data_IF_978798898110
#
_entry.id   IF_978798898110
#
_cell.length_a   1.000
_cell.length_b   1.000
_cell.length_c   1.000
_cell.angle_alpha   90.00
_cell.angle_beta   90.00
_cell.angle_gamma   90.00
#
_symmetry.space_group_name_H-M   'P 1'
#
loop_
_entity.id
_entity.type
_entity.pdbx_description
1 polymer ?
#
# COMPACT_ATOMS: atom_id res chain seq x y z
N UNK A 1 0.59 -17.50 -20.01
CA UNK A 1 0.15 -18.50 -19.06
C UNK A 1 1.52 -18.00 -17.89
N UNK A 2 0.93 -18.02 -17.19
CA UNK A 2 2.27 -18.39 -15.99
C UNK A 2 2.87 -19.69 -15.70
N UNK A 3 4.43 -19.85 -15.90
CA UNK A 3 4.71 -21.45 -15.89
C UNK A 3 4.94 -21.55 -14.59
N UNK A 4 4.66 -22.57 -13.95
CA UNK A 4 4.55 -23.46 -12.58
C UNK A 4 6.26 -23.52 -12.31
N UNK A 5 6.51 -22.55 -10.97
CA UNK A 5 8.12 -22.78 -10.59
C UNK A 5 8.22 -23.12 -8.97
N UNK A 6 9.21 -23.78 -8.89
CA UNK A 6 9.61 -24.01 -7.31
C UNK A 6 10.43 -23.21 -6.85
N UNK A 7 10.28 -22.78 -5.83
CA UNK A 7 10.98 -21.83 -4.38
C UNK A 7 11.77 -22.09 -3.17
N UNK A 8 12.53 -22.65 -3.09
CA UNK A 8 13.56 -22.60 -1.87
C UNK A 8 12.91 -21.80 -0.62
N UNK A 9 12.90 -22.09 0.59
CA UNK A 9 13.17 -20.92 1.65
C UNK A 9 13.51 -22.00 2.61
N UNK A 10 14.65 -21.16 2.75
CA UNK A 10 15.41 -21.56 4.05
C UNK A 10 15.14 -20.90 5.27
N UNK A 11 14.49 -20.98 6.33
CA UNK A 11 14.44 -20.33 7.54
C UNK A 11 15.59 -20.63 8.65
N UNK A 12 16.89 -19.37 8.60
CA UNK A 12 18.17 -19.99 9.14
C UNK A 12 18.17 -20.27 10.87
N UNK A 13 17.11 -19.54 11.32
CA UNK A 13 16.78 -19.72 12.80
C UNK A 13 15.74 -20.79 13.90
N UNK A 14 15.02 -21.39 12.37
CA UNK A 14 13.83 -22.06 12.66
C UNK A 14 12.69 -21.12 12.98
N UNK A 15 12.87 -19.53 13.18
CA UNK A 15 11.63 -18.78 13.55
C UNK A 15 10.96 -18.04 12.24
N UNK A 16 9.58 -18.42 12.05
CA UNK A 16 9.37 -17.79 10.39
C UNK A 16 9.46 -16.14 10.29
N UNK A 17 9.30 -15.89 11.62
CA UNK A 17 9.60 -14.17 11.37
C UNK A 17 10.86 -14.06 11.99
N UNK A 18 11.92 -14.56 11.24
CA UNK A 18 13.06 -14.49 11.40
C UNK A 18 13.67 -14.22 9.97
N UNK A 19 15.15 -14.67 9.77
CA UNK A 19 16.07 -14.83 8.69
C UNK A 19 15.96 -16.04 7.62
N UNK A 20 15.73 -15.45 6.34
CA UNK A 20 15.25 -16.23 5.55
C UNK A 20 16.14 -15.95 4.43
N UNK A 21 16.55 -17.08 3.89
CA UNK A 21 17.39 -17.13 2.45
C UNK A 21 16.24 -18.02 1.76
N UNK A 22 16.08 -17.33 0.82
CA UNK A 22 15.76 -17.89 -0.84
C UNK A 22 16.33 -18.22 -2.12
N UNK A 23 15.70 -19.19 -2.60
CA UNK A 23 16.87 -19.03 -3.92
C UNK A 23 16.12 -20.48 -4.74
N UNK A 24 16.63 -19.92 -6.02
CA UNK A 24 15.73 -21.34 -7.25
C UNK A 24 17.19 -21.72 -7.61
N UNK A 25 16.32 -22.96 -8.05
CA UNK A 25 17.29 -23.89 -9.06
C UNK A 25 17.89 -23.88 -9.79
N UNK A 26 17.22 -22.92 -10.91
CA UNK A 26 18.30 -22.10 -11.95
C UNK A 26 17.67 -20.99 -12.48
N UNK A 27 18.73 -20.21 -10.69
CA UNK A 27 18.56 -19.07 -10.41
C UNK A 27 19.96 -18.46 -10.23
N UNK A 28 20.71 -17.62 -10.55
CA UNK A 28 22.06 -17.23 -9.99
C UNK A 28 22.24 -16.36 -8.74
N UNK A 29 20.85 -16.26 -8.67
CA UNK A 29 20.85 -15.29 -7.12
C UNK A 29 20.49 -15.70 -5.97
N UNK A 30 20.31 -14.98 -5.16
CA UNK A 30 20.09 -15.25 -3.81
C UNK A 30 19.07 -14.13 -3.38
N UNK A 31 18.07 -14.21 -2.57
CA UNK A 31 16.72 -13.17 -1.79
C UNK A 31 17.56 -13.79 -0.42
N UNK A 32 17.65 -12.71 0.80
CA UNK A 32 17.91 -12.65 2.19
C UNK A 32 17.04 -11.43 2.51
N UNK A 33 15.66 -12.20 3.13
CA UNK A 33 15.45 -11.72 4.11
C UNK A 33 15.35 -11.60 5.67
N UNK A 34 15.20 -10.32 6.52
CA UNK A 34 15.58 -9.93 7.53
C UNK A 34 14.89 -9.32 8.42
N UNK A 35 14.66 -9.38 9.04
CA UNK A 35 14.01 -7.98 10.56
C UNK A 35 15.07 -7.40 10.52
N UNK A 36 14.86 -5.96 10.40
CA UNK A 36 16.16 -5.01 10.83
C UNK A 36 16.33 -5.54 12.73
N UNK A 37 16.07 -5.86 13.65
CA UNK A 37 16.75 -6.54 14.73
C UNK A 37 17.19 -7.33 14.62
N UNK A 38 17.57 -8.33 13.25
CA UNK A 38 18.45 -9.42 13.21
C UNK A 38 19.57 -8.64 12.40
N UNK A 39 20.08 -7.45 11.78
CA UNK A 39 20.67 -6.57 11.19
C UNK A 39 22.03 -7.23 11.94
N UNK A 40 22.45 -6.63 13.35
CA UNK A 40 24.05 -6.55 14.12
C UNK A 40 24.72 -8.08 13.52
N UNK A 41 23.14 -9.59 13.85
CA UNK A 41 23.83 -10.64 13.95
C UNK A 41 23.96 -11.13 12.67
N UNK A 42 23.67 -11.04 11.25
CA UNK A 42 23.51 -10.85 10.55
C UNK A 42 24.60 -10.18 9.30
N UNK A 43 24.95 -8.98 9.70
CA UNK A 43 25.60 -8.41 8.88
C UNK A 43 26.86 -8.60 8.56
N UNK A 44 27.83 -9.93 9.19
CA UNK A 44 29.17 -10.50 8.76
C UNK A 44 28.79 -11.41 7.68
N UNK A 45 27.84 -11.82 7.30
CA UNK A 45 27.69 -12.89 6.29
C UNK A 45 28.25 -12.39 5.28
N UNK A 46 28.84 -13.33 4.66
CA UNK A 46 29.57 -13.29 2.88
C UNK A 46 28.65 -12.62 1.79
N UNK A 47 27.32 -12.95 1.81
CA UNK A 47 26.31 -12.53 0.79
C UNK A 47 26.28 -11.16 0.99
N UNK A 48 26.28 -10.34 2.12
CA UNK A 48 26.63 -8.62 2.26
C UNK A 48 27.71 -8.14 1.87
N UNK A 49 28.83 -9.16 1.80
CA UNK A 49 30.27 -8.44 1.00
C UNK A 49 30.34 -8.46 -0.28
N UNK A 50 29.09 -8.74 -1.19
CA UNK A 50 29.11 -9.03 -2.94
C UNK A 50 28.35 -7.40 -3.10
N UNK A 51 27.90 -7.46 -4.33
CA UNK A 51 27.25 -6.50 -5.16
C UNK A 51 26.10 -7.11 -5.45
N UNK A 52 24.99 -5.69 -4.98
CA UNK A 52 23.62 -6.11 -4.74
C UNK A 52 22.59 -4.86 -4.45
N UNK A 53 21.22 -5.30 -4.65
CA UNK A 53 20.40 -4.46 -4.54
C UNK A 53 19.65 -4.54 -3.13
N UNK A 54 19.17 -4.10 -2.82
CA UNK A 54 18.33 -4.40 -1.67
C UNK A 54 17.06 -3.17 -1.19
N UNK A 55 16.39 -3.93 -0.56
CA UNK A 55 15.01 -2.78 -0.48
C UNK A 55 14.89 -2.60 1.22
N UNK A 56 14.34 -1.45 1.84
CA UNK A 56 14.41 -1.41 3.31
C UNK A 56 12.53 -1.37 3.33
N UNK A 57 11.77 -1.63 4.28
CA UNK A 57 10.77 -1.47 4.14
C UNK A 57 10.10 -1.22 5.35
N UNK A 58 9.11 -0.49 5.73
CA UNK A 58 8.47 -0.43 7.26
C UNK A 58 7.20 0.29 7.40
N UNK A 59 6.54 0.59 7.93
CA UNK A 59 5.14 1.70 8.47
C UNK A 59 5.97 2.79 8.95
N UNK A 60 5.44 4.13 8.27
CA UNK A 60 5.85 5.28 8.39
C UNK A 60 4.47 5.43 10.16
N UNK A 61 4.56 5.34 11.11
CA UNK A 61 4.24 5.82 12.53
C UNK A 61 3.64 6.89 12.19
N UNK A 62 4.22 7.86 11.77
CA UNK A 62 3.29 9.36 11.71
C UNK A 62 2.49 9.68 10.52
N UNK A 63 1.90 8.88 9.06
CA UNK A 63 1.18 8.72 7.66
C UNK A 63 0.06 8.26 8.26
N UNK A 64 -0.66 8.97 8.00
CA UNK A 64 -2.70 8.72 7.88
C UNK A 64 -2.75 7.65 7.00
N UNK A 65 -1.87 7.55 5.87
CA UNK A 65 -1.76 6.41 4.53
C UNK A 65 -1.21 4.88 5.40
N UNK A 66 -1.60 3.90 5.00
CA UNK A 66 -1.23 2.63 5.65
C UNK A 66 -0.43 2.10 4.34
N UNK A 67 0.20 2.77 3.26
CA UNK A 67 0.80 2.52 2.70
C UNK A 67 2.49 2.36 3.50
N UNK A 68 3.23 1.55 2.83
CA UNK A 68 4.22 1.17 3.32
C UNK A 68 5.30 1.88 2.71
N UNK A 69 6.52 2.67 3.52
CA UNK A 69 7.24 3.28 2.89
C UNK A 69 8.25 2.15 2.79
N UNK A 70 9.52 2.74 1.53
CA UNK A 70 10.46 1.41 0.95
C UNK A 70 11.44 2.53 0.96
N UNK A 71 12.54 2.43 0.53
CA UNK A 71 14.21 2.38 0.24
C UNK A 71 14.34 1.47 -0.51
N UNK A 72 15.05 1.49 -1.70
CA UNK A 72 15.39 0.98 -2.72
C UNK A 72 17.27 1.02 -2.81
N UNK A 73 17.73 0.38 -2.73
CA UNK A 73 19.48 1.18 -2.94
C UNK A 73 20.00 -0.07 -3.21
N UNK A 74 21.66 -0.09 -3.76
CA UNK A 74 22.67 -0.98 -4.32
C UNK A 74 23.51 -0.61 -3.68
N UNK A 75 24.81 -1.48 -3.70
CA UNK A 75 25.99 -1.45 -3.25
C UNK A 75 27.30 -2.44 -3.72
N UNK A 76 28.56 -2.05 -4.22
CA UNK A 76 29.53 -3.07 -4.29
C UNK A 76 30.03 -4.27 -3.12
N UNK A 77 29.62 -3.47 -2.38
CA UNK A 77 28.89 -3.98 -1.15
C UNK A 77 28.03 -3.74 -0.42
N UNK A 78 26.96 -4.52 -0.13
CA UNK A 78 25.59 -3.91 0.68
C UNK A 78 25.84 -3.81 2.04
N UNK A 79 26.77 -4.25 2.68
CA UNK A 79 27.03 -4.10 4.03
C UNK A 79 27.17 -3.06 4.23
N UNK A 80 27.98 -2.21 3.53
CA UNK A 80 28.54 -1.01 4.36
C UNK A 80 27.53 0.10 3.98
N UNK A 81 26.52 -0.32 3.30
CA UNK A 81 25.05 0.55 2.64
C UNK A 81 24.08 0.22 3.92
N UNK A 82 23.99 -0.85 4.48
CA UNK A 82 22.85 -1.81 5.13
C UNK A 82 23.57 -0.92 6.90
N UNK A 83 25.18 -0.69 6.94
CA UNK A 83 25.46 -0.96 8.22
C UNK A 83 25.03 1.00 8.39
N UNK A 84 25.19 1.83 7.82
CA UNK A 84 24.76 3.15 7.47
C UNK A 84 23.24 3.17 7.56
N UNK A 85 22.81 2.80 7.01
CA UNK A 85 21.17 2.64 7.10
C UNK A 85 20.36 2.05 8.30
N UNK A 86 21.11 1.04 9.05
CA UNK A 86 20.78 0.54 10.47
C UNK A 86 21.03 2.08 11.14
N UNK A 87 21.79 2.58 11.13
CA UNK A 87 21.96 3.53 11.70
C UNK A 87 21.49 4.93 11.86
N UNK A 88 21.00 5.01 10.47
CA UNK A 88 20.54 6.54 10.22
C UNK A 88 19.33 6.38 9.70
N UNK A 89 18.66 5.56 9.40
CA UNK A 89 17.12 5.32 9.02
C UNK A 89 16.53 4.42 10.03
N UNK A 90 15.60 5.45 10.32
CA UNK A 90 14.44 4.37 11.67
C UNK A 90 12.66 4.04 11.18
N UNK A 91 12.41 4.56 10.08
CA UNK A 91 11.24 3.85 9.17
C UNK A 91 11.26 2.20 8.70
N UNK A 92 12.13 1.55 8.70
CA UNK A 92 12.44 0.09 8.22
C UNK A 92 12.34 -0.61 9.16
N UNK A 93 11.16 -1.70 8.70
CA UNK A 93 11.35 -2.78 9.56
C UNK A 93 11.90 -4.14 9.57
N UNK A 94 11.83 -4.56 8.10
CA UNK A 94 12.09 -5.50 7.06
C UNK A 94 13.21 -5.13 5.98
N UNK A 95 14.35 -5.67 6.10
CA UNK A 95 15.53 -5.55 5.26
C UNK A 95 15.05 -6.99 4.19
N UNK A 96 15.11 -6.52 2.56
CA UNK A 96 15.52 -7.56 1.70
C UNK A 96 16.20 -7.17 0.90
N UNK A 97 17.71 -8.41 0.59
CA UNK A 97 18.97 -8.30 -0.48
C UNK A 97 18.78 -9.45 -1.04
N UNK A 98 19.31 -8.93 -2.20
CA UNK A 98 19.51 -9.65 -3.43
C UNK A 98 20.85 -9.29 -4.08
N UNK A 99 21.61 -10.96 -4.26
CA UNK A 99 22.91 -11.14 -4.23
C UNK A 99 23.04 -12.01 -5.30
N UNK A 100 23.96 -11.75 -6.09
CA UNK A 100 24.40 -13.20 -7.30
C UNK A 100 25.33 -14.70 -6.45
N UNK A 101 25.31 -15.56 -6.59
CA UNK A 101 26.01 -16.44 -6.55
C UNK A 101 27.19 -16.69 -6.66
N UNK A 102 27.60 -16.14 -7.30
CA UNK A 102 29.26 -15.31 -7.54
C UNK A 102 29.55 -14.15 -8.35
N UNK A 103 29.83 -14.14 -9.17
CA UNK A 103 30.43 -12.43 -9.94
C UNK A 103 29.52 -12.26 -10.91
N UNK A 104 28.33 -12.64 -10.84
CA UNK A 104 27.44 -12.34 -12.05
C UNK A 104 26.50 -10.64 -11.89
N UNK A 105 27.14 -10.28 -10.50
CA UNK A 105 26.37 -8.79 -10.67
C UNK A 105 27.64 -7.94 -10.77
N UNK A 106 27.65 -6.75 -11.22
CA UNK A 106 28.80 -6.09 -11.79
C UNK A 106 27.66 -4.33 -11.18
N UNK A 107 28.27 -3.40 -10.52
CA UNK A 107 27.85 -2.05 -10.58
C UNK A 107 26.83 -1.39 -11.46
N UNK A 108 26.82 -2.02 -12.84
CA UNK A 108 26.58 -1.56 -13.57
C UNK A 108 24.73 -1.96 -14.09
N UNK A 109 24.43 -3.72 -13.32
CA UNK A 109 23.52 -4.61 -12.56
C UNK A 109 23.16 -3.77 -11.79
N UNK A 110 23.75 -3.59 -10.62
CA UNK A 110 23.24 -3.21 -9.54
C UNK A 110 22.94 -1.97 -9.56
N UNK A 111 23.21 -1.12 -10.26
CA UNK A 111 23.15 0.31 -10.57
C UNK A 111 21.52 0.60 -11.42
N UNK A 112 21.01 -0.65 -12.28
CA UNK A 112 20.26 -1.07 -13.43
C UNK A 112 18.99 -1.82 -12.39
N UNK A 113 18.98 -2.41 -11.22
CA UNK A 113 18.44 -3.23 -10.93
C UNK A 113 17.84 -1.60 -9.58
N UNK A 114 18.38 -1.13 -9.50
CA UNK A 114 17.95 -0.36 -8.33
C UNK A 114 16.71 1.14 -9.01
N UNK A 115 17.62 1.21 -10.01
CA UNK A 115 16.80 2.37 -11.08
C UNK A 115 15.50 1.30 -11.82
N UNK A 116 15.63 0.35 -11.83
CA UNK A 116 14.20 -1.02 -12.80
C UNK A 116 12.77 -0.53 -10.84
N UNK A 117 13.68 -0.87 -10.06
CA UNK A 117 12.99 -0.94 -8.98
C UNK A 117 12.18 0.19 -8.56
N UNK A 118 12.78 1.56 -8.66
CA UNK A 118 12.04 2.35 -8.34
C UNK A 118 11.57 3.05 -9.28
N UNK A 119 11.21 2.69 -10.34
CA UNK A 119 10.80 2.75 -11.46
C UNK A 119 9.16 1.60 -11.40
N UNK A 120 9.45 0.82 -11.13
CA UNK A 120 8.26 -0.41 -10.92
C UNK A 120 7.51 0.30 -9.77
N UNK A 121 8.09 0.65 -8.22
CA UNK A 121 7.39 1.46 -7.43
C UNK A 121 6.93 2.78 -7.77
N UNK A 122 7.33 3.49 -8.45
CA UNK A 122 6.59 4.70 -9.61
C UNK A 122 5.02 4.38 -9.86
N UNK A 123 5.58 3.45 -11.04
CA UNK A 123 4.32 2.84 -11.80
C UNK A 123 3.08 2.05 -10.77
N UNK A 124 3.42 1.57 -9.90
CA UNK A 124 2.65 0.06 -9.26
C UNK A 124 2.06 1.52 -8.18
N UNK A 125 2.20 2.64 -7.43
CA UNK A 125 1.73 3.42 -6.51
C UNK A 125 1.02 2.90 -5.62
N UNK A 126 2.21 1.70 -4.67
CA UNK A 126 1.46 1.21 -3.88
C UNK A 126 2.51 1.01 -2.59
N UNK A 127 3.52 2.10 -2.75
CA UNK A 127 4.14 2.69 -1.21
C UNK A 127 5.29 4.22 -1.62
N UNK A 128 5.56 4.86 -0.46
CA UNK A 128 6.09 5.46 -0.26
C UNK A 128 7.63 5.59 -0.97
N UNK A 129 8.20 6.00 -1.69
CA UNK A 129 9.65 6.39 -1.72
C UNK A 129 10.60 7.10 -0.98
N UNK A 130 11.12 6.56 0.03
CA UNK A 130 12.18 6.88 1.09
C UNK A 130 13.57 7.86 -0.25
N UNK A 131 13.93 7.36 -1.41
CA UNK A 131 14.63 7.53 -2.04
C UNK A 131 14.43 9.06 -2.73
N UNK A 132 15.50 9.71 -2.19
CA UNK A 132 15.47 11.45 -2.29
C UNK A 132 16.07 11.32 -3.81
N UNK A 133 16.32 10.84 -4.61
CA UNK A 133 16.96 10.55 -5.62
C UNK A 133 17.01 9.57 -6.58
N UNK A 134 15.85 9.66 -7.99
CA UNK A 134 16.65 8.46 -8.74
C UNK A 134 17.92 8.15 -9.83
N UNK A 135 18.44 7.30 -9.48
CA UNK A 135 19.90 7.31 -10.72
C UNK A 135 19.46 7.25 -11.84
N UNK A 136 19.95 7.28 -12.60
CA UNK A 136 20.11 7.69 -13.93
C UNK A 136 20.64 6.12 -14.45
N UNK A 137 19.38 5.39 -15.78
CA UNK A 137 19.51 4.29 -16.04
C UNK A 137 21.45 3.93 -16.89
N UNK A 138 21.85 3.34 -16.42
CA UNK A 138 23.33 3.18 -16.84
C UNK A 138 23.00 2.27 -18.31
N UNK A 139 23.61 2.89 -19.34
CA UNK A 139 24.00 2.10 -20.72
C UNK A 139 24.49 0.42 -20.31
N UNK A 140 23.84 -0.20 -20.70
CA UNK A 140 24.15 -1.99 -20.81
C UNK A 140 24.39 -2.08 -22.16
N UNK A 141 25.54 -3.31 -22.50
CA UNK A 141 25.17 -4.06 -23.35
C UNK A 141 23.77 -4.89 -23.26
N UNK A 142 23.36 -4.95 -24.75
CA UNK A 142 22.10 -5.66 -25.15
C UNK A 142 22.12 -7.18 -24.37
N UNK A 143 23.02 -8.29 -24.23
CA UNK A 143 23.64 -9.17 -23.13
C UNK A 143 23.19 -9.10 -22.01
N UNK A 144 23.81 -7.81 -21.67
CA UNK A 144 24.15 -7.60 -20.22
C UNK A 144 22.59 -7.25 -19.97
N UNK A 145 21.64 -6.80 -20.62
CA UNK A 145 20.38 -6.09 -20.11
C UNK A 145 19.21 -7.27 -20.07
N UNK A 146 19.52 -8.42 -21.44
CA UNK A 146 18.57 -9.79 -21.10
C UNK A 146 18.98 -10.53 -19.74
N UNK A 147 20.38 -10.34 -19.52
CA UNK A 147 20.45 -10.84 -18.48
C UNK A 147 19.92 -10.39 -16.90
N UNK A 148 20.29 -8.99 -16.85
CA UNK A 148 19.84 -8.57 -15.77
C UNK A 148 18.35 -8.56 -15.75
N UNK A 149 17.44 -8.39 -16.78
CA UNK A 149 15.88 -8.52 -17.08
C UNK A 149 15.40 -9.67 -16.27
N UNK A 150 16.28 -10.90 -16.32
CA UNK A 150 15.94 -11.65 -16.06
C UNK A 150 16.03 -12.21 -14.84
N UNK A 151 17.34 -11.35 -14.11
CA UNK A 151 17.86 -11.61 -12.64
C UNK A 151 16.66 -10.81 -11.99
N UNK A 152 15.88 -9.50 -12.32
CA UNK A 152 14.58 -8.55 -11.57
C UNK A 152 13.40 -9.31 -11.96
N UNK A 153 13.33 -9.97 -12.65
CA UNK A 153 12.13 -11.09 -13.14
C UNK A 153 12.20 -11.78 -12.07
N UNK A 154 13.11 -12.89 -11.74
CA UNK A 154 13.24 -13.70 -10.24
C UNK A 154 12.89 -13.01 -8.78
N UNK A 155 13.36 -11.64 -8.74
CA UNK A 155 13.48 -11.04 -7.45
C UNK A 155 12.17 -10.79 -7.67
N UNK A 156 11.14 -10.07 -8.67
CA UNK A 156 9.77 -9.88 -8.38
C UNK A 156 9.00 -11.02 -8.30
N UNK A 157 9.09 -12.45 -8.58
CA UNK A 157 8.46 -13.84 -8.50
C UNK A 157 9.09 -14.18 -6.98
N UNK A 158 9.96 -13.42 -6.49
CA UNK A 158 9.96 -13.53 -4.99
C UNK A 158 9.18 -12.71 -3.53
N UNK A 159 9.68 -11.42 -4.00
CA UNK A 159 8.91 -10.64 -3.53
C UNK A 159 7.66 -10.32 -2.97
N UNK A 160 6.75 -11.01 -3.29
CA UNK A 160 5.32 -11.38 -3.14
C UNK A 160 4.77 -12.46 -1.98
N UNK A 161 6.02 -13.21 -2.06
CA UNK A 161 6.07 -14.96 -1.29
C UNK A 161 6.78 -14.49 0.12
N UNK A 162 7.35 -13.17 -0.14
CA UNK A 162 8.08 -12.56 1.04
C UNK A 162 7.08 -11.28 2.15
N UNK A 163 5.92 -11.04 1.34
CA UNK A 163 5.07 -9.97 1.54
C UNK A 163 4.98 -9.20 0.86
N UNK A 164 5.95 -8.82 0.09
CA UNK A 164 6.40 -7.18 -0.38
C UNK A 164 5.61 -7.37 -2.00
N UNK A 165 4.59 -6.65 -2.29
CA UNK A 165 3.42 -6.28 -3.51
C UNK A 165 3.96 -4.96 -3.83
N UNK A 166 4.69 -4.45 -3.44
CA UNK A 166 4.81 -2.99 -3.29
C UNK A 166 5.24 -2.36 -5.27
N UNK A 167 5.86 -3.45 -5.70
CA UNK A 167 5.94 -3.33 -7.32
C UNK A 167 5.08 -3.98 -8.57
N UNK A 168 3.78 -4.51 -7.67
CA UNK A 168 2.86 -5.01 -8.24
C UNK A 168 1.68 -4.03 -8.98
N UNK A 169 1.73 -3.88 -10.28
CA UNK A 169 0.30 -2.86 -10.37
C UNK A 169 -0.93 -3.61 -10.39
N UNK A 170 -1.69 -3.04 -9.29
CA UNK A 170 -3.01 -3.43 -8.51
C UNK A 170 -3.62 -3.59 -10.03
N UNK A 171 -4.32 -5.14 -10.10
CA UNK A 171 -5.31 -4.91 -11.07
C UNK A 171 -6.48 -4.51 -10.61
N UNK A 172 -7.09 -3.88 -11.80
CA UNK A 172 -8.52 -2.91 -11.20
C UNK A 172 -9.04 -3.99 -10.82
N UNK A 173 -9.78 -3.92 -9.48
CA UNK A 173 -10.44 -4.37 -8.29
C UNK A 173 -12.01 -4.42 -9.51
N UNK A 174 -12.10 -5.86 -10.33
CA UNK A 174 -14.05 -5.54 -10.43
C UNK A 174 -14.54 -6.15 -9.11
N UNK A 175 -15.69 -5.49 -8.55
CA UNK A 175 -16.23 -5.64 -7.95
C UNK A 175 -17.60 -6.47 -7.85
N UNK A 176 -18.12 -8.34 -7.74
CA UNK A 176 -18.89 -8.64 -8.14
C UNK A 176 -20.03 -7.72 -8.07
N UNK A 177 -21.41 -7.88 -9.28
CA UNK A 177 -22.21 -7.11 -9.28
C UNK A 177 -23.06 -8.31 -8.00
N UNK A 178 -23.67 -7.34 -6.84
CA UNK A 178 -24.61 -8.12 -5.97
C UNK A 178 -25.82 -7.88 -6.69
N UNK A 179 -26.22 -8.94 -7.32
CA UNK A 179 -27.81 -8.89 -7.15
C UNK A 179 -28.74 -9.22 -5.97
N UNK A 180 -29.19 -8.07 -5.53
CA UNK A 180 -29.94 -7.82 -5.08
C UNK A 180 -30.33 -8.82 -3.31
N UNK A 181 -29.98 -8.11 -2.39
CA UNK A 181 -30.25 -8.18 -0.81
C UNK A 181 -30.58 -10.05 -0.66
N UNK A 182 -29.52 -10.68 -0.72
CA UNK A 182 -29.47 -12.09 -0.34
C UNK A 182 -29.70 -11.27 1.34
N UNK A 183 -30.63 -12.06 1.83
CA UNK A 183 -30.90 -12.23 2.92
C UNK A 183 -29.99 -12.43 3.88
N UNK A 184 -29.06 -13.06 4.22
CA UNK A 184 -27.89 -13.72 5.16
C UNK A 184 -28.74 -13.63 6.32
N UNK A 185 -28.75 -15.27 7.16
CA UNK A 185 -29.88 -15.34 8.02
C UNK A 185 -28.84 -14.49 9.35
N UNK A 186 -30.09 -13.81 10.39
CA UNK A 186 -30.02 -13.25 11.31
C UNK A 186 -28.90 -13.82 12.33
N UNK A 187 -27.75 -13.54 12.25
CA UNK A 187 -27.08 -13.85 13.40
C UNK A 187 -25.68 -13.30 13.57
N UNK A 188 -24.93 -13.01 12.60
CA UNK A 188 -23.40 -12.47 12.05
C UNK A 188 -23.31 -11.55 10.74
N UNK A 189 -23.77 -9.85 11.69
CA UNK A 189 -23.51 -8.34 10.97
C UNK A 189 -21.87 -8.79 11.55
N UNK A 190 -20.93 -9.50 10.34
CA UNK A 190 -19.43 -9.00 10.47
C UNK A 190 -19.30 -7.53 10.10
N UNK A 191 -18.28 -6.82 10.93
CA UNK A 191 -17.95 -5.50 10.85
C UNK A 191 -17.47 -5.29 9.52
N UNK A 192 -17.94 -5.73 8.44
CA UNK A 192 -17.40 -5.40 7.07
C UNK A 192 -18.19 -4.36 6.60
N UNK A 193 -16.49 -3.22 6.26
CA UNK A 193 -16.18 -1.72 5.54
C UNK A 193 -16.49 -1.64 4.86
N UNK A 194 -17.76 -1.94 4.27
CA UNK A 194 -17.75 -1.70 2.26
C UNK A 194 -18.46 -1.22 1.84
N UNK A 195 -18.32 0.16 2.86
CA UNK A 195 -18.96 1.63 2.06
C UNK A 195 -17.53 2.70 2.75
N UNK A 196 -17.13 2.97 1.14
CA UNK A 196 -16.53 4.52 1.19
C UNK A 196 -17.24 5.65 1.42
N UNK A 197 -16.59 6.52 2.54
CA UNK A 197 -17.22 7.95 2.60
C UNK A 197 -16.63 9.26 2.03
N UNK A 198 -16.71 9.75 1.05
CA UNK A 198 -16.09 10.89 0.26
C UNK A 198 -15.80 11.94 0.61
N UNK A 199 -15.57 13.48 1.12
CA UNK A 199 -15.65 14.28 0.87
C UNK A 199 -15.66 15.11 -0.58
N UNK A 200 -16.95 15.89 -0.94
CA UNK A 200 -17.03 16.13 -2.47
C UNK A 200 -17.18 17.62 -1.92
N UNK A 201 -16.75 18.43 -2.90
CA UNK A 201 -17.28 19.95 -3.08
C UNK A 201 -18.38 19.77 -4.04
N UNK A 202 -19.07 20.78 -4.29
CA UNK A 202 -20.21 21.12 -5.20
C UNK A 202 -19.73 20.85 -6.48
N UNK A 203 -18.86 21.40 -7.11
CA UNK A 203 -18.58 21.47 -8.63
C UNK A 203 -18.25 19.49 -8.92
N UNK A 204 -16.99 19.60 -8.11
CA UNK A 204 -16.98 17.91 -8.39
C UNK A 204 -17.88 16.81 -8.27
N UNK A 205 -19.11 17.33 -7.02
CA UNK A 205 -19.73 16.30 -6.99
C UNK A 205 -21.11 16.37 -8.17
N UNK A 206 -20.99 17.77 -8.92
CA UNK A 206 -22.36 17.48 -9.88
C UNK A 206 -21.77 17.37 -11.27
N UNK A 207 -20.05 17.18 -11.52
CA UNK A 207 -20.08 16.87 -12.64
C UNK A 207 -19.29 15.52 -12.44
N UNK A 208 -18.78 15.16 -11.72
CA UNK A 208 -18.16 13.45 -11.35
C UNK A 208 -18.61 12.60 -11.09
N UNK A 209 -19.75 12.99 -9.59
CA UNK A 209 -19.97 11.88 -8.95
C UNK A 209 -21.29 11.40 -9.32
N UNK A 210 -21.85 12.75 -10.07
CA UNK A 210 -23.44 12.65 -10.74
C UNK A 210 -23.56 12.33 -12.31
N UNK A 211 -22.81 13.30 -13.02
CA UNK A 211 -22.37 13.32 -14.31
C UNK A 211 -21.42 12.25 -14.93
N UNK A 212 -20.20 11.65 -14.76
CA UNK A 212 -19.45 10.90 -15.03
C UNK A 212 -19.95 9.56 -14.66
N UNK A 213 -20.68 9.43 -13.27
CA UNK A 213 -20.63 8.22 -12.64
C UNK A 213 -19.44 7.55 -12.04
N UNK A 214 -18.73 8.24 -11.50
CA UNK A 214 -17.11 8.34 -11.13
C UNK A 214 -16.91 8.89 -10.02
N UNK A 215 -15.78 8.64 -8.99
CA UNK A 215 -15.06 9.51 -7.96
C UNK A 215 -13.44 9.48 -8.44
N UNK A 216 -12.46 10.23 -8.65
CA UNK A 216 -11.02 10.06 -8.34
C UNK A 216 -10.53 10.76 -7.99
N UNK A 217 -9.23 10.29 -8.04
CA UNK A 217 -8.17 11.46 -7.19
C UNK A 217 -8.12 10.98 -5.51
N UNK A 218 -8.63 9.79 -5.22
CA UNK A 218 -9.05 9.47 -3.65
C UNK A 218 -7.54 8.50 -3.03
N UNK A 219 -7.65 8.89 -1.85
CA UNK A 219 -6.53 7.60 -1.64
C UNK A 219 -7.42 6.57 -0.59
N UNK A 220 -7.08 5.21 -0.81
CA UNK A 220 -7.76 4.52 -0.19
C UNK A 220 -6.95 3.47 0.64
N UNK A 221 -6.70 3.42 1.93
CA UNK A 221 -6.06 1.74 2.86
C UNK A 221 -5.99 0.69 1.98
N UNK A 222 -4.93 0.13 1.64
CA UNK A 222 -4.68 -1.20 0.76
C UNK A 222 -5.91 -2.39 1.01
N UNK A 223 -5.82 -2.46 2.36
CA UNK A 223 -6.26 -3.71 3.44
C UNK A 223 -8.09 -3.04 2.48
N UNK A 224 -8.45 -1.81 2.38
CA UNK A 224 -9.88 -1.67 2.44
C UNK A 224 -9.90 -2.07 1.08
N UNK A 225 -8.98 -1.96 -0.03
CA UNK A 225 -9.82 -1.52 -1.82
C UNK A 225 -10.78 -3.13 -2.10
N UNK A 226 -10.23 -4.26 -1.54
CA UNK A 226 -11.19 -5.39 -2.00
C UNK A 226 -12.53 -5.38 -1.29
N UNK A 227 -12.62 -4.85 -0.51
CA UNK A 227 -13.77 -4.80 0.68
C UNK A 227 -14.94 -3.58 -0.23
N UNK A 228 -14.44 -2.51 -0.42
CA UNK A 228 -15.46 -1.83 -0.79
C UNK A 228 -15.83 -1.98 -1.94
N UNK A 229 -17.22 -1.87 -2.23
CA UNK A 229 -18.32 -2.26 -2.74
C UNK A 229 -19.53 -0.86 -2.96
N UNK A 230 -19.26 -0.34 -1.92
CA UNK A 230 -20.02 1.30 -2.20
C UNK A 230 -19.00 2.36 -1.69
N UNK A 231 -19.52 3.73 -2.77
CA UNK A 231 -19.09 5.22 -2.34
C UNK A 231 -20.21 5.69 -1.99
N UNK A 232 -20.15 6.36 -0.71
CA UNK A 232 -21.16 7.81 -0.71
C UNK A 232 -20.34 9.29 -0.70
N UNK A 233 -21.23 10.12 -0.93
CA UNK A 233 -20.66 11.50 -0.87
C UNK A 233 -21.38 12.46 -0.15
N UNK A 234 -20.15 12.85 0.80
CA UNK A 234 -20.46 13.88 1.73
C UNK A 234 -20.25 15.39 1.26
N UNK A 235 -21.19 15.60 0.68
CA UNK A 235 -21.26 17.17 0.01
C UNK A 235 -20.54 18.35 1.50
N UNK A 236 -19.64 19.00 0.92
CA UNK A 236 -19.12 19.86 2.25
C UNK A 236 -20.23 21.29 2.29
N UNK A 237 -19.21 22.01 2.85
CA UNK A 237 -20.20 23.28 3.03
C UNK A 237 -20.93 23.89 1.25
N UNK A 238 -22.28 24.62 1.79
CA UNK A 238 -22.91 25.04 2.92
C UNK A 238 -24.16 23.28 2.97
N UNK A 239 -24.11 22.52 2.11
CA UNK A 239 -24.96 21.32 2.62
C UNK A 239 -24.27 20.64 3.95
N UNK A 240 -23.06 19.99 4.21
CA UNK A 240 -22.41 19.33 5.12
C UNK A 240 -23.31 18.02 5.65
N UNK A 241 -23.71 17.13 4.76
CA UNK A 241 -24.22 16.04 4.53
C UNK A 241 -24.02 15.08 3.69
N UNK A 242 -24.03 13.88 4.14
CA UNK A 242 -24.14 12.68 3.22
C UNK A 242 -25.74 12.81 2.19
N UNK A 243 -25.76 12.62 1.33
CA UNK A 243 -26.64 12.72 0.33
C UNK A 243 -26.68 11.77 -0.83
N UNK A 244 -26.09 10.99 -1.03
CA UNK A 244 -26.08 10.20 -2.10
C UNK A 244 -25.08 8.99 -2.08
N UNK A 245 -25.32 7.78 -2.69
CA UNK A 245 -23.82 6.75 -2.68
C UNK A 245 -24.39 5.89 -3.61
N UNK A 246 -23.38 5.69 -4.15
CA UNK A 246 -23.88 4.48 -5.36
C UNK A 246 -23.02 2.88 -5.55
N UNK A 247 -23.26 2.02 -6.13
CA UNK A 247 -22.80 0.96 -6.04
C UNK A 247 -21.54 1.40 -6.94
N UNK A 248 -20.19 0.22 -6.95
CA UNK A 248 -18.84 0.73 -7.62
C UNK A 248 -18.46 -0.73 -8.17
N UNK A 249 -18.52 -0.60 -9.02
CA UNK A 249 -18.07 -2.09 -10.21
C UNK A 249 -16.99 -2.00 -9.88
N UNK A 250 -15.53 -0.97 -10.47
CA UNK A 250 -14.17 -1.22 -10.13
C UNK A 250 -13.50 -0.18 -9.63
N UNK A 251 -12.37 -0.15 -9.44
CA UNK A 251 -11.58 0.25 -8.47
C UNK A 251 -10.52 0.62 -9.30
N UNK A 252 -9.97 1.97 -9.94
CA UNK A 252 -8.54 1.70 -11.15
C UNK A 252 -7.44 2.70 -9.86
N UNK A 253 -6.43 2.67 -10.32
CA UNK A 253 -5.40 3.45 -9.76
C UNK A 253 -5.48 4.73 -10.52
N UNK A 254 -5.41 5.81 -10.36
CA UNK A 254 -5.22 7.16 -10.83
C UNK A 254 -4.28 8.08 -10.40
N UNK A 255 -3.67 8.72 -11.49
CA UNK A 255 -2.33 9.43 -11.34
C UNK A 255 -1.45 8.75 -10.80
N UNK A 256 -0.33 9.71 -10.35
CA UNK A 256 0.58 9.37 -9.85
C UNK A 256 0.21 9.85 -8.03
N UNK A 257 0.55 8.65 -7.44
CA UNK A 257 0.27 9.03 -6.02
C UNK A 257 -0.28 8.06 -5.08
N UNK A 258 -0.93 7.06 -5.18
CA UNK A 258 -1.36 6.04 -4.86
C UNK A 258 -2.94 6.41 -4.38
N UNK A 259 -3.30 7.12 -5.58
CA UNK A 259 -5.20 7.23 -5.68
C UNK A 259 -5.48 6.57 -6.73
N UNK A 260 -6.71 6.58 -6.52
CA UNK A 260 -7.91 5.83 -7.12
C UNK A 260 -8.85 6.33 -7.43
N UNK A 261 -9.66 5.85 -8.95
CA UNK A 261 -10.78 6.34 -9.45
C UNK A 261 -11.62 5.38 -9.34
N UNK A 262 -12.92 5.33 -8.70
CA UNK A 262 -13.79 4.25 -8.59
C UNK A 262 -14.81 4.61 -9.25
N UNK A 263 -15.33 3.53 -10.42
CA UNK A 263 -16.64 3.55 -10.97
C UNK A 263 -17.78 3.01 -10.63
N UNK A 264 -18.70 3.76 -11.26
CA UNK A 264 -19.82 2.89 -10.50
C UNK A 264 -20.21 2.21 -11.42
N UNK A 265 -21.19 1.04 -10.95
CA UNK A 265 -22.52 0.16 -11.91
C UNK A 265 -23.19 0.93 -12.17
N UNK A 266 -24.16 1.90 -11.49
CA UNK A 266 -25.31 2.20 -11.62
C UNK A 266 -24.86 3.84 -11.32
N UNK A 267 -26.24 4.67 -11.72
CA UNK A 267 -26.43 6.19 -10.91
C UNK A 267 -26.67 6.16 -9.49
N UNK A 268 -25.71 7.10 -9.22
CA UNK A 268 -25.60 7.51 -7.64
C UNK A 268 -27.12 7.44 -6.89
N UNK A 269 -27.62 7.30 -6.06
CA UNK A 269 -28.78 7.36 -5.39
C UNK A 269 -29.00 8.10 -4.52
N UNK A 270 -29.82 9.04 -4.58
CA UNK A 270 -30.38 10.00 -3.82
C UNK A 270 -30.70 9.53 -2.24
N UNK A 271 -30.20 9.86 -0.97
CA UNK A 271 -30.45 8.98 0.17
C UNK A 271 -31.13 10.64 1.41
N UNK A 272 -31.95 10.64 1.85
CA UNK A 272 -32.24 11.86 2.92
C UNK A 272 -31.18 12.37 3.52
N UNK A 273 -30.86 13.08 3.34
CA UNK A 273 -29.32 13.88 3.68
C UNK A 273 -29.17 13.72 5.49
N UNK A 274 -27.65 13.43 5.57
CA UNK A 274 -27.51 12.57 6.99
C UNK A 274 -26.46 13.71 7.25
N UNK A 275 -26.61 14.37 7.68
CA UNK A 275 -25.97 16.02 8.72
C UNK A 275 -25.05 15.47 9.12
N UNK A 276 -24.11 16.43 9.15
CA UNK A 276 -22.51 16.77 9.91
C UNK A 276 -23.13 15.97 11.74
N UNK A 277 -23.73 16.32 12.32
CA UNK A 277 -24.23 16.41 13.54
C UNK A 277 -23.25 17.44 14.57
N UNK A 278 -22.58 16.85 15.89
CA UNK A 278 -22.21 17.87 16.31
C UNK A 278 -20.44 17.38 16.16
N UNK A 279 -20.30 17.24 15.08
CA UNK A 279 -18.76 16.91 15.09
C UNK A 279 -17.99 18.01 15.01
N UNK A 280 -16.62 18.08 15.14
CA UNK A 280 -15.84 19.21 15.05
C UNK A 280 -15.14 19.40 13.40
N UNK A 281 -15.45 20.85 13.33
CA UNK A 281 -15.32 21.06 11.82
C UNK A 281 -13.65 21.07 11.56
N UNK A 282 -14.02 19.91 10.43
CA UNK A 282 -12.69 19.61 9.46
C UNK A 282 -13.25 18.31 9.15
N UNK A 283 -13.73 16.99 10.23
CA UNK A 283 -13.58 15.81 9.99
C UNK A 283 -14.07 14.72 9.26
N UNK A 284 -14.37 15.44 8.06
CA UNK A 284 -14.65 14.66 6.65
C UNK A 284 -13.36 15.11 5.52
N UNK A 285 -12.56 15.57 5.68
CA UNK A 285 -11.65 16.13 5.23
C UNK A 285 -11.31 14.75 4.20
N UNK A 286 -10.71 13.88 4.80
CA UNK A 286 -10.42 12.46 4.38
C UNK A 286 -11.57 11.67 4.02
N UNK A 287 -11.34 10.66 3.13
CA UNK A 287 -12.11 9.60 3.33
C UNK A 287 -11.88 8.22 4.32
N UNK A 288 -13.32 7.84 4.66
CA UNK A 288 -13.61 7.14 5.95
C UNK A 288 -14.68 6.16 5.67
N UNK A 289 -14.42 4.98 6.19
CA UNK A 289 -14.89 3.65 5.93
C UNK A 289 -16.69 3.39 6.74
N UNK A 290 -17.45 2.58 6.53
CA UNK A 290 -18.08 2.00 7.31
C UNK A 290 -19.20 1.21 6.42
N UNK A 291 -20.17 0.71 7.08
CA UNK A 291 -21.29 -0.52 6.36
C UNK A 291 -22.35 0.47 5.82
N UNK A 292 -23.15 0.04 4.51
CA UNK A 292 -24.03 0.23 3.90
C UNK A 292 -25.29 1.04 4.50
N UNK A 293 -25.25 -0.53 5.18
CA UNK A 293 -26.56 -0.80 6.38
C UNK A 293 -26.50 0.42 7.77
N UNK A 294 -25.15 0.39 8.20
CA UNK A 294 -25.62 1.25 9.02
C UNK A 294 -25.21 2.93 8.56
N UNK A 295 -24.53 3.32 7.30
CA UNK A 295 -24.78 4.54 6.56
C UNK A 295 -26.32 5.05 6.82
N UNK A 296 -27.25 3.95 6.18
CA UNK A 296 -28.61 4.40 5.67
C UNK A 296 -29.63 4.40 7.19
N UNK A 297 -29.07 3.68 8.10
CA UNK A 297 -29.99 3.62 9.42
C UNK A 297 -29.21 5.18 10.24
N UNK A 298 -28.07 5.63 9.69
CA UNK A 298 -27.07 6.74 10.28
C UNK A 298 -28.30 7.93 10.81
N UNK A 299 -28.39 8.75 12.18
CA UNK A 299 -28.74 9.80 11.89
C UNK A 299 -28.67 11.27 11.82
N UNK A 300 -26.60 11.06 12.10
CA UNK A 300 -25.34 12.02 11.40
C UNK A 300 -24.22 11.30 11.43
N UNK A 301 -23.57 11.94 10.83
CA UNK A 301 -22.35 11.32 10.15
C UNK A 301 -21.33 11.43 11.63
N UNK A 302 -21.88 11.86 12.86
CA UNK A 302 -21.06 12.11 13.94
C UNK A 302 -21.37 10.81 14.63
N UNK A 303 -22.72 10.50 14.81
CA UNK A 303 -23.22 8.94 15.40
C UNK A 303 -22.86 8.12 14.60
N UNK A 304 -22.82 8.19 13.02
CA UNK A 304 -22.05 6.95 12.21
C UNK A 304 -20.52 6.49 12.24
N UNK A 305 -19.55 7.20 12.82
CA UNK A 305 -18.32 7.30 13.14
C UNK A 305 -17.53 7.36 14.39
N UNK A 306 -18.82 7.25 14.92
CA UNK A 306 -18.43 7.87 16.72
C UNK A 306 -17.77 9.00 17.30
N UNK A 307 -17.46 10.18 16.67
CA UNK A 307 -17.18 11.22 16.03
C UNK A 307 -17.74 12.47 17.92
N UNK A 308 -15.94 12.42 18.15
CA UNK A 308 -16.42 13.85 19.21
C UNK A 308 -17.57 14.84 19.25
N UNK A 309 -17.95 15.03 20.30
CA UNK A 309 -18.79 16.56 19.88
C UNK A 309 -17.54 17.46 19.72
N UNK A 310 -18.24 18.88 19.30
CA UNK A 310 -17.37 20.36 19.38
C UNK A 310 -17.74 20.61 20.48
N UNK A 311 -16.59 20.98 21.16
CA UNK A 311 -16.62 21.31 22.87
C UNK A 311 -15.74 20.53 23.86
N UNK A 312 -15.66 19.12 23.77
CA UNK A 312 -15.47 18.70 24.70
C UNK A 312 -13.85 18.44 24.67
N UNK A 313 -13.56 19.18 26.13
CA UNK A 313 -12.50 18.79 26.45
C UNK A 313 -10.85 17.85 26.16
N UNK A 314 -10.20 17.82 25.57
CA UNK A 314 -8.66 17.63 26.00
C UNK A 314 -8.95 16.51 26.52
N UNK A 315 -8.89 14.84 27.29
CA UNK A 315 -7.56 14.46 27.98
C UNK A 315 -6.56 15.22 28.42
N UNK A 316 -6.48 15.97 29.58
CA UNK A 316 -5.36 16.09 30.17
C UNK A 316 -4.37 15.35 30.94
N UNK A 317 -3.41 14.81 30.09
CA UNK A 317 -2.28 14.08 30.96
C UNK A 317 -1.50 14.14 31.97
N UNK A 318 -2.78 13.26 33.23
CA UNK A 318 -2.13 13.35 34.31
C UNK A 318 -0.90 13.10 34.60
N UNK A 319 0.01 14.10 34.18
CA UNK A 319 1.73 13.28 35.05
C UNK A 319 1.34 12.55 36.17
N UNK A 320 1.34 10.78 36.39
CA UNK A 320 1.70 10.29 37.41
C UNK A 320 3.79 10.53 37.62
N UNK A 321 3.70 11.78 38.27
CA UNK A 321 4.91 11.77 39.44
C UNK A 321 4.48 10.68 40.72
N UNK A 322 5.21 9.56 40.95
CA UNK A 322 5.60 9.08 42.33
C UNK A 322 6.13 7.39 42.21
#
# INVERSE_FOLDING_TARGET
>A
MAEPYTIHIYVVDGDPDGVKIVDRHNWTGWGIAFPRSAWPRISKRMEFATPGVYILSGADEGSQDELPTIYVGQGDEIRTRLDSHYEEKDFWDWGYAFVSKGTALNRAHTTWLEHALIDLAHEAHQCHLDNGTRPKEPKLSESDHADIQGFLHEMLRILPLLGVRVFEKPAPIVVPENDGLSRTPAGQVADERNTVVVPAMEDGFQETFIGENCWYAIRISGGMLPQIKYIAAYRSAPIRAITHYAPVERIEPYGDGGKYRLVFSQAAKEIPPIPIGNAVPGTMRAPRYTNLAKLLGATSVAALFGLRPAGTPEPTETGAQA
#
